data_IF_309595342273
#
_entry.id   IF_309595342273
#
_cell.length_a   1.000
_cell.length_b   1.000
_cell.length_c   1.000
_cell.angle_alpha   90.00
_cell.angle_beta   90.00
_cell.angle_gamma   90.00
#
_symmetry.space_group_name_H-M   'P 1'
#
loop_
_entity.id
_entity.type
_entity.pdbx_description
1 polymer ?
#
# COMPACT_ATOMS: atom_id res chain seq x y z
N UNK A 1 26.19 -27.79 67.16
CA UNK A 1 25.70 -28.78 66.16
C UNK A 1 23.61 -27.83 65.81
N UNK A 2 23.76 -28.14 64.37
CA UNK A 2 22.56 -27.73 63.72
C UNK A 2 22.18 -26.31 63.83
N UNK A 3 21.80 -25.37 62.93
CA UNK A 3 21.67 -25.68 61.53
C UNK A 3 21.12 -24.20 61.03
N UNK A 4 22.19 -23.96 59.92
CA UNK A 4 21.58 -22.92 59.37
C UNK A 4 20.64 -23.23 58.08
N UNK A 5 19.17 -22.13 57.78
CA UNK A 5 18.49 -22.85 57.16
C UNK A 5 18.17 -21.31 56.86
N UNK A 6 18.87 -20.67 55.75
CA UNK A 6 18.52 -19.48 54.95
C UNK A 6 17.49 -19.92 53.75
N UNK A 7 16.47 -19.97 54.21
CA UNK A 7 15.11 -20.01 52.68
C UNK A 7 15.46 -18.78 51.61
N UNK A 8 16.25 -19.01 50.86
CA UNK A 8 16.37 -18.39 49.81
C UNK A 8 15.20 -18.78 48.84
N UNK A 9 14.42 -17.54 48.68
CA UNK A 9 12.72 -18.04 47.96
C UNK A 9 13.36 -16.70 46.25
N UNK A 10 13.79 -17.61 45.44
CA UNK A 10 14.06 -16.79 44.78
C UNK A 10 13.06 -17.35 43.55
N UNK A 11 12.01 -15.90 43.25
CA UNK A 11 10.79 -15.32 42.89
C UNK A 11 11.63 -15.08 41.40
N UNK A 12 11.08 -16.02 40.72
CA UNK A 12 11.53 -15.39 39.06
C UNK A 12 10.06 -14.79 38.73
N UNK A 13 10.38 -13.38 38.64
CA UNK A 13 9.64 -12.98 38.32
C UNK A 13 9.89 -13.19 36.62
N UNK A 14 8.95 -14.47 36.24
CA UNK A 14 8.44 -14.18 34.58
C UNK A 14 7.53 -12.65 34.70
N UNK A 15 8.47 -12.06 34.25
CA UNK A 15 7.54 -10.74 34.08
C UNK A 15 6.32 -11.37 32.55
N UNK A 16 5.10 -11.85 32.63
CA UNK A 16 4.36 -12.00 31.45
C UNK A 16 4.07 -10.40 30.77
N UNK A 17 5.11 -10.22 30.36
CA UNK A 17 4.80 -9.36 29.13
C UNK A 17 3.81 -9.46 28.10
N UNK A 18 2.16 -9.32 28.26
CA UNK A 18 1.37 -9.18 27.98
C UNK A 18 1.32 -8.67 26.88
N UNK A 19 1.72 -9.72 25.63
CA UNK A 19 1.73 -9.16 24.33
C UNK A 19 0.51 -8.06 23.58
N UNK A 20 0.25 -7.27 24.31
CA UNK A 20 -0.70 -6.55 22.66
C UNK A 20 -1.24 -6.94 21.89
N UNK A 21 -2.33 -7.79 21.58
CA UNK A 21 -2.34 -8.29 20.21
C UNK A 21 -2.85 -7.18 19.58
N UNK A 22 -2.24 -6.77 18.35
CA UNK A 22 -2.84 -6.00 17.30
C UNK A 22 -3.96 -6.45 16.19
N UNK A 23 -4.62 -6.63 16.73
CA UNK A 23 -5.87 -7.34 15.87
C UNK A 23 -6.72 -6.31 14.97
N UNK A 24 -6.87 -6.55 13.54
CA UNK A 24 -7.14 -5.99 12.71
C UNK A 24 -8.73 -6.51 12.28
N UNK A 25 -9.94 -5.47 12.65
CA UNK A 25 -11.26 -5.68 12.40
C UNK A 25 -11.40 -5.08 10.90
N UNK A 26 -11.67 -6.25 10.04
CA UNK A 26 -11.92 -6.11 8.71
C UNK A 26 -13.91 -5.94 8.30
N UNK A 27 -14.00 -5.08 7.58
CA UNK A 27 -15.06 -4.51 6.91
C UNK A 27 -15.01 -5.21 5.80
N UNK A 28 -15.49 -6.67 5.43
CA UNK A 28 -15.29 -7.23 3.69
C UNK A 28 -16.50 -6.54 2.77
N UNK A 29 -15.96 -6.49 1.92
CA UNK A 29 -16.41 -6.00 0.29
C UNK A 29 -15.99 -5.83 -0.89
N UNK A 30 -16.65 -6.22 -2.01
CA UNK A 30 -16.05 -6.07 -3.10
C UNK A 30 -15.87 -4.89 -3.63
N UNK A 31 -15.17 -3.95 -3.92
CA UNK A 31 -14.57 -3.30 -4.64
C UNK A 31 -14.50 -3.10 -6.12
N UNK A 32 -14.74 -2.03 -7.10
CA UNK A 32 -14.13 -2.25 -8.43
C UNK A 32 -13.32 -0.87 -8.65
N UNK A 33 -11.92 -1.36 -8.71
CA UNK A 33 -10.72 -0.18 -9.19
C UNK A 33 -10.73 0.24 -10.62
N UNK A 34 -11.22 0.98 -11.03
CA UNK A 34 -11.38 1.70 -12.52
C UNK A 34 -9.81 1.33 -12.89
N UNK A 35 -9.23 0.76 -14.50
CA UNK A 35 -8.17 0.84 -14.82
C UNK A 35 -7.12 0.24 -14.92
N UNK A 36 -6.82 -0.09 -13.49
CA UNK A 36 -5.94 -0.98 -12.49
C UNK A 36 -6.36 -2.53 -12.26
N UNK A 37 -6.69 -2.71 -10.76
CA UNK A 37 -6.93 -4.34 -10.53
C UNK A 37 -8.37 -4.82 -10.76
N UNK A 38 -8.64 -4.04 -11.55
CA UNK A 38 -9.76 -5.21 -12.04
C UNK A 38 -11.20 -5.11 -10.06
N UNK A 39 -11.97 -5.83 -10.37
CA UNK A 39 -12.77 -6.03 -9.11
C UNK A 39 -11.80 -6.55 -7.90
N UNK A 40 -11.62 -6.30 -6.62
CA UNK A 40 -11.23 -6.77 -5.61
C UNK A 40 -11.85 -6.96 -4.64
N UNK A 41 -11.55 -8.21 -3.52
CA UNK A 41 -12.55 -8.44 -2.56
C UNK A 41 -11.58 -7.72 -1.47
N UNK A 42 -12.14 -6.53 -1.12
CA UNK A 42 -10.98 -6.05 0.23
C UNK A 42 -11.70 -5.93 1.47
N UNK A 43 -10.59 -6.31 2.04
CA UNK A 43 -10.60 -5.70 3.71
C UNK A 43 -11.07 -4.20 3.46
N UNK A 44 -11.65 -3.50 4.52
CA UNK A 44 -11.88 -2.36 4.94
C UNK A 44 -11.57 -2.10 6.52
N UNK A 45 -10.73 -1.50 6.88
CA UNK A 45 -10.47 -1.08 8.14
C UNK A 45 -10.54 0.18 8.36
N UNK A 46 -11.53 0.33 9.28
CA UNK A 46 -12.10 1.46 10.01
C UNK A 46 -11.71 2.54 11.15
N UNK A 47 -11.20 1.75 12.17
CA UNK A 47 -10.45 2.16 13.57
C UNK A 47 -9.29 0.88 13.55
N UNK A 48 -8.41 1.37 13.30
CA UNK A 48 -6.71 0.80 13.87
C UNK A 48 -6.81 1.12 15.22
N UNK A 49 -6.38 -0.19 15.89
CA UNK A 49 -6.08 0.40 17.25
C UNK A 49 -5.19 1.04 17.73
N UNK A 50 -5.15 1.85 18.95
CA UNK A 50 -4.24 3.14 19.14
C UNK A 50 -3.40 1.76 20.13
N UNK A 51 -2.24 1.42 19.48
CA UNK A 51 -1.33 0.55 19.64
C UNK A 51 -0.02 1.06 19.09
N UNK A 52 1.19 0.53 20.42
CA UNK A 52 2.74 0.91 19.82
C UNK A 52 2.95 0.06 18.40
N UNK A 53 2.98 -0.96 18.09
CA UNK A 53 2.67 -2.00 17.32
C UNK A 53 2.24 -2.23 15.85
N UNK A 54 3.32 -2.73 15.28
CA UNK A 54 3.14 -2.23 13.78
C UNK A 54 2.97 -3.95 13.13
N UNK A 55 2.69 -4.85 14.15
CA UNK A 55 2.80 -5.97 13.69
C UNK A 55 1.45 -6.75 13.74
N UNK A 56 0.53 -7.00 12.72
CA UNK A 56 -0.81 -7.67 12.53
C UNK A 56 -0.68 -9.10 13.05
N UNK A 57 -1.31 -9.27 14.59
CA UNK A 57 -1.11 -10.78 14.93
C UNK A 57 -2.49 -11.13 14.87
N UNK A 58 -4.11 -10.91 14.36
CA UNK A 58 -4.78 -11.41 14.56
C UNK A 58 -5.87 -10.81 13.36
N UNK A 59 -6.78 -11.44 12.75
CA UNK A 59 -7.55 -10.49 11.81
C UNK A 59 -8.93 -11.25 12.59
N UNK A 60 -10.26 -10.44 12.58
CA UNK A 60 -11.97 -10.56 12.62
C UNK A 60 -12.32 -9.98 11.60
N UNK A 61 -13.43 -10.53 11.38
CA UNK A 61 -14.99 -10.17 10.70
C UNK A 61 -15.48 -11.12 10.01
N UNK A 62 -16.41 -10.61 9.19
CA UNK A 62 -17.68 -11.86 8.48
C UNK A 62 -17.01 -11.78 7.04
N UNK A 63 -16.77 -12.56 6.81
CA UNK A 63 -16.84 -12.72 5.15
C UNK A 63 -17.94 -12.34 4.30
N UNK A 64 -18.23 -12.59 2.87
CA UNK A 64 -19.23 -12.58 2.05
C UNK A 64 -19.25 -14.26 1.52
N UNK A 65 -20.17 -14.62 1.61
CA UNK A 65 -20.83 -15.62 0.50
C UNK A 65 -19.66 -17.11 0.77
N UNK A 66 -18.97 -17.43 0.34
CA UNK A 66 -18.31 -18.67 0.18
C UNK A 66 -16.25 -17.90 -0.05
N UNK A 67 -16.76 -16.99 0.03
CA UNK A 67 -14.86 -16.22 0.48
C UNK A 67 -14.35 -16.42 1.64
N UNK A 68 -13.15 -16.11 1.66
CA UNK A 68 -12.37 -16.46 2.84
C UNK A 68 -11.03 -15.82 2.65
N UNK A 69 -10.00 -15.78 3.97
CA UNK A 69 -8.86 -14.86 3.28
C UNK A 69 -7.68 -14.66 2.17
N UNK A 70 -8.15 -16.23 1.63
CA UNK A 70 -7.36 -16.46 0.62
C UNK A 70 -7.96 -15.43 -0.20
N UNK A 71 -9.30 -15.00 -0.48
CA UNK A 71 -9.66 -14.68 -1.63
C UNK A 71 -9.21 -12.56 -1.59
N UNK A 72 -8.76 -12.27 -0.25
CA UNK A 72 -9.14 -10.80 -0.06
C UNK A 72 -7.99 -10.77 -1.07
N UNK A 73 -7.67 -9.30 -1.94
CA UNK A 73 -6.64 -8.88 -2.28
C UNK A 73 -6.14 -7.77 -2.32
N UNK A 74 -7.13 -6.69 -1.09
CA UNK A 74 -7.34 -5.28 -1.25
C UNK A 74 -7.48 -5.00 0.11
N UNK A 75 -6.31 -4.05 0.77
CA UNK A 75 -6.27 -3.69 1.94
C UNK A 75 -6.68 -2.17 2.05
N UNK A 76 -7.66 -1.58 2.84
CA UNK A 76 -7.90 -0.36 2.53
C UNK A 76 -7.96 0.07 3.88
N UNK A 77 -7.65 1.02 4.80
CA UNK A 77 -7.05 1.60 6.20
C UNK A 77 -7.95 2.90 6.00
N UNK A 78 -8.53 3.32 6.66
CA UNK A 78 -9.60 4.93 6.14
C UNK A 78 -9.65 5.70 7.82
N UNK A 79 -9.34 6.93 8.24
CA UNK A 79 -9.96 7.38 9.03
C UNK A 79 -8.92 7.06 10.08
N UNK A 80 -7.94 7.02 10.26
CA UNK A 80 -6.95 6.76 11.46
C UNK A 80 -6.17 7.83 11.73
N UNK A 81 -6.12 9.34 12.17
CA UNK A 81 -6.06 10.41 12.42
C UNK A 81 -4.18 10.46 13.38
N UNK A 82 -4.72 8.38 13.91
CA UNK A 82 -3.84 8.64 14.67
C UNK A 82 -2.81 7.60 14.86
N UNK A 83 -2.76 6.78 13.25
CA UNK A 83 -2.40 5.53 12.63
C UNK A 83 -0.87 6.36 12.22
N UNK A 84 0.53 6.09 13.38
CA UNK A 84 1.80 6.69 12.58
C UNK A 84 2.88 5.57 12.25
N UNK A 85 2.36 4.65 11.96
CA UNK A 85 3.03 3.37 11.50
C UNK A 85 2.37 2.68 10.25
N UNK A 86 3.30 1.60 9.31
CA UNK A 86 1.98 1.04 8.42
C UNK A 86 2.22 -0.34 9.04
N UNK A 87 1.22 -0.43 9.11
CA UNK A 87 0.50 -2.30 9.48
C UNK A 87 1.27 -3.01 8.73
N UNK A 88 2.25 -4.13 8.98
CA UNK A 88 2.61 -5.24 8.73
C UNK A 88 1.88 -6.70 8.78
N UNK A 89 2.69 -7.77 8.26
CA UNK A 89 2.33 -9.36 8.32
C UNK A 89 0.70 -9.58 7.87
N UNK A 90 0.17 -8.56 7.53
CA UNK A 90 -1.02 -9.22 6.31
C UNK A 90 -0.38 -10.36 5.49
N UNK A 91 0.12 -10.96 4.99
CA UNK A 91 0.51 -11.64 4.22
C UNK A 91 0.06 -12.83 5.01
N UNK A 92 0.72 -13.23 6.47
CA UNK A 92 0.10 -14.32 7.26
C UNK A 92 -1.27 -14.73 7.25
N UNK A 93 -2.08 -13.64 6.50
CA UNK A 93 -3.63 -13.89 6.58
C UNK A 93 -4.18 -13.45 4.61
N UNK A 94 -3.23 -12.45 4.30
CA UNK A 94 -3.74 -12.67 2.75
C UNK A 94 -2.92 -12.47 2.15
N UNK A 95 -2.68 -13.51 0.94
CA UNK A 95 -1.68 -13.90 0.38
C UNK A 95 -0.93 -12.91 -0.69
N UNK A 96 -2.35 -12.92 -1.29
CA UNK A 96 -2.56 -12.02 -2.56
C UNK A 96 -2.55 -10.53 -3.14
N UNK A 97 -2.45 -9.83 -2.18
CA UNK A 97 -2.88 -8.42 -1.78
C UNK A 97 -1.95 -7.84 -3.27
N UNK A 98 -3.06 -7.18 -3.83
CA UNK A 98 -2.84 -6.09 -4.88
C UNK A 98 -2.89 -4.97 -4.79
N UNK A 99 -3.83 -4.96 -3.94
CA UNK A 99 -3.96 -3.62 -3.91
C UNK A 99 -3.84 -2.70 -2.24
N UNK A 100 -2.95 -1.83 -1.76
CA UNK A 100 -2.47 -1.28 -0.63
C UNK A 100 -3.45 0.64 -0.71
N UNK A 101 -3.86 0.64 -0.05
CA UNK A 101 -4.71 1.96 0.37
C UNK A 101 -4.78 2.44 1.76
N UNK A 102 -3.89 3.39 2.20
CA UNK A 102 -4.02 4.15 3.74
C UNK A 102 -4.28 5.36 3.11
N UNK A 103 -5.71 5.88 3.84
CA UNK A 103 -6.05 7.31 3.82
C UNK A 103 -5.96 7.85 5.50
N UNK A 104 -5.26 9.14 5.60
CA UNK A 104 -5.33 9.72 6.44
C UNK A 104 -4.71 9.28 7.69
N UNK A 105 -3.46 9.21 7.88
CA UNK A 105 -2.19 8.44 8.46
C UNK A 105 -1.35 9.58 9.14
N UNK A 106 -0.59 9.53 10.06
CA UNK A 106 0.47 10.59 10.89
C UNK A 106 1.85 10.19 10.48
N UNK A 107 2.49 8.59 10.35
CA UNK A 107 3.59 8.56 9.75
C UNK A 107 4.31 9.89 8.72
N UNK A 108 5.50 9.73 9.07
CA UNK A 108 6.01 10.80 8.40
C UNK A 108 7.27 10.44 7.35
N UNK A 109 7.53 8.79 7.31
CA UNK A 109 8.06 8.47 6.52
C UNK A 109 7.57 7.07 5.98
N UNK A 110 8.34 6.57 4.83
CA UNK A 110 8.22 4.66 3.84
C UNK A 110 9.33 4.45 4.08
N UNK A 111 9.61 3.25 4.32
CA UNK A 111 10.64 2.60 4.44
C UNK A 111 9.93 1.31 3.43
N UNK A 112 11.18 0.54 2.73
CA UNK A 112 11.24 -0.26 2.16
C UNK A 112 10.68 -1.77 2.19
N UNK A 113 11.01 -2.03 3.79
CA UNK A 113 10.93 -3.25 4.07
C UNK A 113 9.51 -3.20 4.89
N UNK A 114 8.38 -2.02 5.14
CA UNK A 114 7.41 -2.18 4.85
C UNK A 114 6.35 -2.76 4.51
N UNK A 115 6.94 -2.97 2.66
CA UNK A 115 6.42 -3.10 1.49
C UNK A 115 6.82 -4.57 0.82
N UNK A 116 7.62 -5.22 1.52
CA UNK A 116 8.06 -6.68 1.82
C UNK A 116 7.69 -7.78 1.07
N UNK A 117 5.96 -7.69 1.81
CA UNK A 117 5.10 -8.68 2.17
C UNK A 117 4.16 -8.69 0.87
N UNK A 118 4.13 -7.59 0.01
CA UNK A 118 3.40 -7.43 -0.65
C UNK A 118 3.72 -7.82 -2.37
N UNK A 119 4.23 -8.84 -2.64
CA UNK A 119 5.22 -8.81 -3.92
C UNK A 119 4.26 -8.76 -5.18
N UNK A 120 2.79 -8.79 -5.18
CA UNK A 120 1.86 -8.89 -6.52
C UNK A 120 0.79 -7.09 -6.70
N UNK A 121 1.93 -6.30 -5.39
CA UNK A 121 1.52 -5.22 -5.27
C UNK A 121 1.29 -4.55 -6.73
N UNK A 122 0.14 -3.93 -7.02
CA UNK A 122 -0.28 -3.29 -8.52
C UNK A 122 -0.78 -1.62 -8.18
N UNK A 123 -1.74 -1.69 -6.52
CA UNK A 123 -2.22 -0.50 -6.78
C UNK A 123 -1.69 -0.05 -5.41
N UNK A 124 -1.03 1.19 -4.59
CA UNK A 124 -0.75 1.46 -3.91
C UNK A 124 -1.22 3.27 -4.06
N UNK A 125 -1.86 3.37 -2.95
CA UNK A 125 -2.30 4.78 -2.70
C UNK A 125 -2.15 5.25 -1.08
N UNK A 126 -1.57 6.40 -0.63
CA UNK A 126 -1.06 6.95 0.57
C UNK A 126 -1.58 8.29 0.19
N UNK A 127 -2.50 8.59 1.09
CA UNK A 127 -3.03 10.33 0.70
C UNK A 127 -3.63 10.84 2.08
N UNK A 128 -3.73 12.08 2.17
CA UNK A 128 -4.04 13.07 2.99
C UNK A 128 -3.39 12.99 4.17
N UNK A 129 -2.27 12.38 4.18
CA UNK A 129 -0.90 11.84 5.75
C UNK A 129 -0.39 13.09 5.82
N UNK A 130 0.47 12.95 6.96
CA UNK A 130 1.46 14.04 7.05
C UNK A 130 3.06 13.30 6.44
N UNK A 131 2.71 12.66 5.89
CA UNK A 131 4.10 11.69 4.77
C UNK A 131 5.17 12.97 4.34
N UNK A 132 6.36 13.13 4.71
CA UNK A 132 7.21 14.20 4.23
C UNK A 132 8.55 13.29 3.67
N UNK A 133 8.88 11.95 4.04
CA UNK A 133 10.00 11.38 3.25
C UNK A 133 9.59 10.08 2.62
N UNK A 134 10.32 9.30 1.50
CA UNK A 134 10.41 8.61 1.16
C UNK A 134 11.71 7.92 0.70
N UNK A 135 12.04 6.28 1.26
CA UNK A 135 12.69 5.57 1.18
C UNK A 135 13.52 5.01 -0.37
N UNK A 136 14.29 5.43 -0.85
CA UNK A 136 15.17 4.69 -2.14
C UNK A 136 13.83 3.50 -2.45
N UNK A 137 13.86 2.33 -1.32
CA UNK A 137 13.80 0.87 -1.90
C UNK A 137 12.21 0.89 -1.57
N UNK A 138 11.70 1.75 -1.32
CA UNK A 138 10.02 1.59 -1.19
C UNK A 138 9.27 0.28 -2.67
N UNK A 139 9.94 0.43 -3.45
CA UNK A 139 9.81 -0.51 -4.69
C UNK A 139 10.06 -1.81 -5.03
N UNK A 140 11.62 -1.56 -4.32
CA UNK A 140 12.41 -3.22 -4.60
C UNK A 140 11.65 -4.35 -4.50
N UNK A 141 10.63 -4.34 -3.71
CA UNK A 141 9.97 -5.34 -3.75
C UNK A 141 8.52 -5.82 -4.23
N UNK A 142 8.02 -4.77 -4.60
CA UNK A 142 6.81 -4.17 -5.51
C UNK A 142 6.98 -3.68 -6.60
N UNK A 143 7.87 -4.53 -7.88
CA UNK A 143 7.88 -3.94 -9.03
C UNK A 143 6.36 -3.80 -10.04
N UNK A 144 5.48 -4.36 -9.70
CA UNK A 144 4.29 -4.07 -10.85
C UNK A 144 3.50 -3.54 -10.04
N UNK A 145 3.38 -2.51 -9.25
CA UNK A 145 2.77 -0.87 -9.23
C UNK A 145 2.73 -0.36 -10.34
N UNK A 146 1.37 -0.24 -10.69
CA UNK A 146 1.37 0.47 -11.92
C UNK A 146 -0.14 1.71 -11.65
N UNK A 147 -0.22 1.67 -10.50
CA UNK A 147 -1.14 2.86 -9.96
C UNK A 147 -1.08 3.36 -8.60
N UNK A 148 -0.30 4.61 -8.60
CA UNK A 148 0.63 5.49 -7.36
C UNK A 148 0.17 6.51 -6.97
N UNK A 149 -0.52 6.62 -6.10
CA UNK A 149 -0.75 8.20 -5.54
C UNK A 149 -0.39 8.43 -4.15
N UNK A 150 0.54 9.34 -4.36
CA UNK A 150 0.97 9.81 -3.13
C UNK A 150 0.36 11.13 -2.57
N UNK A 151 -0.74 11.93 -3.46
CA UNK A 151 -1.22 12.70 -2.97
C UNK A 151 -1.41 13.44 -2.18
N UNK A 152 -1.67 14.71 -1.73
CA UNK A 152 -1.60 15.36 -0.52
C UNK A 152 -1.43 14.83 0.80
N UNK A 153 0.15 14.80 0.77
CA UNK A 153 0.65 14.53 1.74
C UNK A 153 1.63 16.06 1.63
N UNK A 154 3.01 15.86 2.61
CA UNK A 154 4.02 16.61 2.89
C UNK A 154 5.48 16.20 2.62
N UNK A 155 5.62 16.02 1.07
CA UNK A 155 6.61 14.95 0.62
C UNK A 155 7.76 16.63 0.37
N UNK A 156 8.91 16.15 1.12
CA UNK A 156 9.83 16.97 0.55
C UNK A 156 11.02 16.31 0.50
N UNK A 157 10.87 15.23 0.39
CA UNK A 157 12.14 14.34 0.24
C UNK A 157 11.96 12.77 -0.18
N UNK A 158 12.76 12.31 -1.27
CA UNK A 158 12.26 11.61 -2.12
C UNK A 158 14.05 10.77 -2.59
N UNK A 159 13.34 9.30 -2.43
CA UNK A 159 14.75 8.24 -2.83
C UNK A 159 15.64 8.55 -4.29
N UNK A 160 16.74 8.51 -4.32
CA UNK A 160 17.91 9.25 -5.45
C UNK A 160 16.57 8.01 -7.00
N UNK A 161 16.66 6.65 -6.22
CA UNK A 161 16.39 5.47 -7.14
C UNK A 161 14.94 5.05 -6.86
N UNK A 162 14.24 5.55 -6.12
CA UNK A 162 13.03 4.93 -5.57
C UNK A 162 11.94 4.59 -6.79
N UNK A 163 12.07 5.15 -8.16
CA UNK A 163 11.40 4.76 -9.23
C UNK A 163 12.14 3.87 -10.65
N UNK A 164 13.53 3.70 -10.00
CA UNK A 164 14.30 2.45 -10.44
C UNK A 164 13.79 1.35 -11.17
N UNK A 165 12.88 0.51 -9.81
CA UNK A 165 12.53 -0.84 -9.96
C UNK A 165 11.05 -0.87 -10.80
N UNK A 166 10.11 0.22 -11.20
CA UNK A 166 9.28 0.10 -11.52
C UNK A 166 9.00 -0.01 -13.48
N UNK A 167 8.38 -0.61 -13.75
CA UNK A 167 8.10 -0.84 -14.98
C UNK A 167 7.26 0.61 -15.07
N UNK A 168 7.91 1.88 -15.64
CA UNK A 168 7.41 3.32 -15.75
C UNK A 168 6.48 2.95 -17.21
N UNK A 169 6.91 1.95 -17.80
CA UNK A 169 5.54 1.66 -19.10
C UNK A 169 4.20 1.13 -18.77
N UNK A 170 4.43 0.80 -17.93
CA UNK A 170 3.04 -0.20 -16.91
C UNK A 170 1.93 0.90 -16.22
N UNK A 171 2.84 1.94 -15.65
CA UNK A 171 1.88 2.94 -14.57
C UNK A 171 0.72 3.77 -15.93
N UNK A 172 -0.15 3.23 -15.15
CA UNK A 172 -1.31 4.25 -15.43
C UNK A 172 -1.86 5.38 -14.81
N UNK A 173 -1.77 5.54 -13.62
CA UNK A 173 -2.10 6.58 -12.58
C UNK A 173 -0.62 7.08 -12.04
N UNK A 174 -0.18 8.61 -11.72
CA UNK A 174 1.00 8.53 -11.14
C UNK A 174 0.92 9.86 -10.86
N UNK A 175 0.65 9.81 -9.31
CA UNK A 175 0.02 11.19 -8.71
C UNK A 175 0.68 11.65 -7.68
N UNK A 176 0.93 12.86 -7.60
CA UNK A 176 1.95 13.46 -6.02
C UNK A 176 1.19 15.28 -6.04
N UNK A 177 0.68 15.15 -6.81
CA UNK A 177 -0.48 16.49 -6.78
C UNK A 177 -0.18 16.79 -4.97
N UNK A 178 -0.46 18.37 -4.59
CA UNK A 178 -0.52 18.58 -3.31
C UNK A 178 0.59 17.94 -2.24
N UNK A 179 1.42 17.92 -2.65
CA UNK A 179 2.90 17.40 -2.13
C UNK A 179 3.61 18.97 -2.45
N UNK A 180 4.46 18.87 -1.34
CA UNK A 180 5.89 20.38 -0.76
C UNK A 180 6.64 20.53 -2.47
N UNK A 181 7.62 19.68 -2.46
CA UNK A 181 8.72 19.44 -3.10
C UNK A 181 8.12 19.09 -4.82
N UNK A 182 6.89 18.54 -5.32
CA UNK A 182 6.61 18.31 -6.30
C UNK A 182 4.89 18.58 -6.16
N UNK A 183 3.96 19.28 -7.57
CA UNK A 183 2.62 19.00 -7.20
C UNK A 183 1.92 18.25 -8.66
N UNK A 184 2.33 17.53 -9.18
CA UNK A 184 1.90 16.81 -10.57
C UNK A 184 1.07 15.52 -10.52
N UNK A 185 0.86 14.92 -11.62
CA UNK A 185 -0.18 14.08 -11.74
C UNK A 185 -0.10 13.93 -13.26
N UNK A 186 0.29 12.29 -13.86
CA UNK A 186 -0.04 11.80 -14.66
C UNK A 186 -1.34 10.34 -14.99
N UNK A 187 -2.94 10.37 -15.36
CA UNK A 187 -3.52 10.20 -15.22
C UNK A 187 -4.53 8.96 -16.43
N UNK A 188 -3.24 8.91 -17.53
CA UNK A 188 -3.55 7.59 -18.68
C UNK A 188 -2.18 7.40 -19.01
N UNK A 189 -1.61 7.21 -18.10
CA UNK A 189 0.07 6.16 -18.60
C UNK A 189 0.76 7.14 -19.61
N UNK A 190 0.60 8.17 -19.88
CA UNK A 190 1.71 8.97 -20.68
C UNK A 190 3.01 8.81 -19.63
N UNK A 191 3.96 7.59 -20.71
CA UNK A 191 4.74 7.63 -20.48
C UNK A 191 6.26 8.20 -20.66
N UNK A 192 5.94 9.46 -21.02
CA UNK A 192 6.94 10.54 -21.39
C UNK A 192 6.53 11.86 -20.55
N UNK A 193 5.42 11.99 -19.96
CA UNK A 193 4.53 12.81 -18.85
C UNK A 193 5.00 12.12 -17.53
N UNK A 194 5.33 10.86 -17.21
CA UNK A 194 5.76 10.19 -16.26
C UNK A 194 6.99 10.39 -16.11
N UNK A 195 7.98 9.91 -16.98
CA UNK A 195 9.46 10.26 -16.83
C UNK A 195 9.46 12.22 -16.62
N UNK A 196 9.13 12.63 -17.06
CA UNK A 196 9.53 14.56 -16.53
C UNK A 196 8.65 14.24 -15.74
N UNK A 197 7.95 13.97 -14.82
CA UNK A 197 7.55 14.13 -13.42
C UNK A 197 8.70 13.33 -12.82
N UNK A 198 9.00 12.37 -12.99
CA UNK A 198 10.23 11.49 -12.10
C UNK A 198 11.51 12.56 -12.26
N UNK A 199 11.78 13.39 -13.15
CA UNK A 199 12.55 14.03 -13.77
C UNK A 199 12.60 15.02 -12.64
N UNK A 200 11.78 15.68 -12.58
CA UNK A 200 11.17 16.84 -11.97
C UNK A 200 11.15 16.50 -10.18
N UNK A 201 11.10 15.52 -9.85
CA UNK A 201 10.87 14.67 -7.96
C UNK A 201 12.71 14.95 -8.04
N UNK A 202 13.63 14.04 -9.04
CA UNK A 202 14.83 13.73 -8.88
C UNK A 202 15.67 15.43 -8.58
N UNK A 203 15.14 16.66 -9.02
CA UNK A 203 15.47 17.96 -8.86
C UNK A 203 14.80 18.70 -7.70
N UNK A 204 13.46 18.54 -7.70
CA UNK A 204 12.95 19.28 -6.48
C UNK A 204 12.41 18.66 -5.39
N UNK A 205 13.00 17.30 -5.34
CA UNK A 205 12.49 16.47 -3.70
C UNK A 205 14.24 15.67 -3.22
N UNK A 206 14.87 17.04 -2.25
CA UNK A 206 15.90 16.64 -1.88
C UNK A 206 16.16 14.94 -1.75
N UNK A 207 16.88 14.03 -1.88
CA UNK A 207 17.49 12.85 -0.80
C UNK A 207 17.26 12.78 0.54
N UNK A 208 16.49 11.35 0.90
CA UNK A 208 17.49 11.06 2.22
C UNK A 208 18.56 10.29 2.56
N UNK A 209 19.79 10.55 2.97
CA UNK A 209 21.12 9.89 2.74
C UNK A 209 20.02 8.44 3.93
N UNK A 210 19.78 7.44 3.25
CA UNK A 210 19.54 6.18 4.37
C UNK A 210 20.83 5.59 5.29
N UNK A 211 21.01 5.31 6.21
CA UNK A 211 22.00 4.56 6.93
C UNK A 211 21.61 3.30 5.87
N UNK A 212 22.94 3.18 5.93
CA UNK A 212 23.53 1.76 4.99
C UNK A 212 22.97 0.93 6.05
N UNK A 213 22.30 -0.24 6.08
CA UNK A 213 22.70 -1.32 6.96
C UNK A 213 23.61 -2.38 6.28
N UNK A 214 25.03 -2.59 6.67
CA UNK A 214 26.08 -3.11 6.16
C UNK A 214 25.89 -4.05 7.48
N UNK A 215 24.82 -5.06 6.68
CA UNK A 215 25.15 -6.51 7.37
C UNK A 215 26.54 -6.85 6.71
N UNK A 216 27.50 -6.82 7.45
CA UNK A 216 28.66 -7.48 7.40
C UNK A 216 28.72 -8.85 7.93
N UNK A 217 28.17 -9.75 6.99
CA UNK A 217 28.11 -11.10 7.32
C UNK A 217 29.30 -11.65 7.64
N UNK A 218 29.76 -11.73 8.92
CA UNK A 218 31.10 -12.59 8.86
C UNK A 218 31.09 -14.19 8.81
N UNK A 219 31.01 -14.43 7.40
CA UNK A 219 31.21 -15.77 7.41
C UNK A 219 32.48 -16.10 7.97
N UNK A 220 31.62 -17.55 9.13
CA UNK A 220 33.24 -18.02 9.65
C UNK A 220 33.93 -18.65 8.44
N UNK A 221 35.44 -18.64 8.62
CA UNK A 221 36.48 -19.09 8.00
C UNK A 221 36.60 -20.70 8.24
N UNK A 222 35.95 -21.57 7.17
CA UNK A 222 36.03 -23.15 7.14
C UNK A 222 37.34 -22.89 7.07
N UNK A 223 38.37 -23.95 8.15
CA UNK A 223 39.80 -24.45 8.10
C UNK A 223 39.51 -25.63 7.48
N UNK A 224 39.62 -25.46 6.09
CA UNK A 224 39.67 -26.99 5.06
C UNK A 224 41.35 -27.57 6.12
N UNK A 225 40.82 -28.76 6.80
CA UNK A 225 41.87 -29.93 6.49
C UNK A 225 41.39 -31.02 6.18
N UNK A 226 41.81 -31.45 4.91
CA UNK A 226 41.52 -32.25 3.79
C UNK A 226 41.03 -33.85 4.56
N UNK A 227 40.54 -34.72 3.96
CA UNK A 227 40.97 -35.49 3.08
C UNK A 227 39.81 -36.57 1.94
N UNK A 228 40.55 -36.73 1.17
CA UNK A 228 39.95 -38.17 -0.21
C UNK A 228 38.96 -37.74 -0.92
N UNK A 229 38.95 -37.72 -2.47
CA UNK A 229 38.46 -38.27 -3.37
C UNK A 229 37.79 -39.71 -3.30
N UNK A 230 36.84 -39.46 -3.95
CA UNK A 230 36.25 -40.64 -5.15
C UNK A 230 35.37 -40.05 -6.33
N UNK A 231 36.00 -40.22 -7.11
CA UNK A 231 35.77 -40.00 -8.64
C UNK A 231 34.24 -40.30 -8.92
N UNK A 232 33.81 -40.13 -9.83
CA UNK A 232 32.54 -40.95 -10.73
C UNK A 232 31.46 -39.46 -10.82
N UNK A 233 30.96 -39.49 -12.07
CA UNK A 233 31.04 -39.86 -13.40
C UNK A 233 29.88 -38.72 -14.04
N UNK A 234 30.34 -38.29 -15.45
CA UNK A 234 29.66 -37.54 -16.32
C UNK A 234 28.31 -38.39 -16.60
N UNK A 235 27.79 -37.17 -17.75
CA UNK A 235 26.09 -37.33 -18.49
C UNK A 235 24.87 -37.35 -17.83
N UNK A 236 24.26 -36.27 -17.61
CA UNK A 236 22.83 -36.17 -18.69
C UNK A 236 21.76 -35.17 -17.97
N UNK A 237 21.92 -34.07 -19.35
CA UNK A 237 21.08 -33.35 -19.31
C UNK A 237 20.35 -34.10 -20.34
N UNK A 238 18.26 -33.81 -19.64
CA UNK A 238 17.81 -33.84 -20.79
C UNK A 238 16.94 -32.45 -20.90
N UNK A 239 17.21 -32.24 -22.48
CA UNK A 239 16.46 -31.32 -23.19
C UNK A 239 15.29 -31.82 -24.00
N UNK A 240 14.33 -31.54 -24.01
CA UNK A 240 13.19 -32.14 -25.04
C UNK A 240 12.08 -31.17 -24.58
N UNK A 241 11.92 -30.41 -26.07
CA UNK A 241 11.06 -30.11 -27.12
C UNK A 241 9.89 -29.54 -26.46
N UNK A 242 9.55 -27.96 -26.97
CA UNK A 242 8.54 -27.94 -27.75
C UNK A 242 7.14 -28.34 -28.56
N UNK A 243 6.27 -28.75 -28.13
CA UNK A 243 5.29 -29.24 -29.34
C UNK A 243 4.26 -28.19 -29.55
N UNK A 244 3.92 -27.35 -30.59
CA UNK A 244 2.42 -26.51 -30.92
C UNK A 244 1.25 -27.17 -31.11
N UNK A 245 0.26 -26.72 -30.86
CA UNK A 245 -0.84 -27.11 -31.42
C UNK A 245 -1.50 -25.70 -31.48
N UNK A 246 -2.04 -25.31 -32.95
CA UNK A 246 -3.02 -25.07 -33.54
C UNK A 246 -3.86 -25.70 -33.42
N UNK A 247 -5.42 -25.41 -33.26
CA UNK A 247 -6.19 -24.54 -33.75
C UNK A 247 -7.86 -24.54 -33.08
N UNK A 248 -8.34 -23.69 -32.61
CA UNK A 248 -9.51 -23.04 -34.01
C UNK A 248 -11.34 -22.34 -33.17
N UNK A 249 -11.14 -21.09 -33.96
CA UNK A 249 -11.92 -20.68 -33.27
C UNK A 249 -13.49 -21.05 -33.44
N UNK A 250 -14.33 -20.90 -32.35
CA UNK A 250 -15.41 -20.96 -32.29
C UNK A 250 -16.65 -19.78 -31.82
N UNK A 251 -17.28 -18.56 -32.39
CA UNK A 251 -18.07 -17.78 -32.50
C UNK A 251 -19.44 -18.31 -32.38
N UNK A 252 -20.01 -18.30 -31.12
CA UNK A 252 -21.47 -18.40 -30.71
C UNK A 252 -22.22 -17.19 -30.29
N UNK A 253 -22.97 -16.91 -31.18
CA UNK A 253 -24.73 -15.57 -30.48
C UNK A 253 -24.51 -16.25 -30.13
N UNK A 254 -25.52 -15.90 -28.76
CA UNK A 254 -26.59 -16.20 -27.81
C UNK A 254 -27.78 -14.63 -28.15
N UNK A 255 -28.64 -14.47 -28.63
CA UNK A 255 -29.82 -13.56 -29.11
C UNK A 255 -30.36 -12.99 -27.20
N UNK A 256 -30.92 -11.73 -27.58
CA UNK A 256 -31.67 -11.26 -26.47
C UNK A 256 -33.01 -12.00 -26.16
N UNK A 257 -33.64 -11.91 -24.75
CA UNK A 257 -34.86 -12.06 -24.82
C UNK A 257 -35.09 -11.14 -23.34
N UNK A 258 -36.66 -10.27 -23.86
CA UNK A 258 -36.63 -8.90 -22.86
C UNK A 258 -37.97 -9.54 -22.03
N UNK A 259 -38.11 -9.14 -20.80
CA UNK A 259 -39.48 -9.07 -19.99
C UNK A 259 -39.16 -7.66 -19.07
N UNK A 260 -40.39 -7.18 -19.50
CA UNK A 260 -41.15 -5.81 -18.88
C UNK A 260 -41.18 -5.77 -17.92
N UNK A 261 -41.26 -4.36 -17.11
CA UNK A 261 -40.91 -4.47 -15.53
C UNK A 261 -41.16 -3.04 -15.39
N UNK A 262 -42.04 -2.14 -15.89
CA UNK A 262 -42.04 -0.50 -14.62
C UNK A 262 -41.23 1.16 -15.26
N UNK A 263 -41.73 1.53 -15.66
CA UNK A 263 -41.26 2.93 -15.37
C UNK A 263 -41.21 3.39 -14.09
N UNK A 264 -39.91 4.24 -14.02
CA UNK A 264 -39.55 5.70 -13.10
C UNK A 264 -38.69 6.71 -14.03
N UNK A 265 -39.68 7.61 -14.38
CA UNK A 265 -39.26 8.45 -15.31
C UNK A 265 -38.78 9.88 -14.22
N UNK A 266 -37.40 9.53 -14.16
CA UNK A 266 -36.96 10.89 -13.63
C UNK A 266 -36.05 10.99 -15.21
N UNK A 267 -35.85 12.51 -15.51
CA UNK A 267 -35.08 12.86 -17.22
C UNK A 267 -33.64 12.07 -16.51
N UNK A 268 -33.39 11.54 -17.62
CA UNK A 268 -32.02 10.99 -18.01
C UNK A 268 -30.71 11.86 -18.39
N UNK A 269 -30.88 13.26 -17.27
CA UNK A 269 -29.90 13.78 -17.18
C UNK A 269 -28.07 13.10 -17.69
N UNK A 270 -27.72 13.08 -18.82
CA UNK A 270 -26.75 12.21 -19.42
C UNK A 270 -25.53 12.24 -18.63
N UNK A 271 -25.01 11.25 -18.18
CA UNK A 271 -23.80 10.63 -17.79
C UNK A 271 -22.91 11.78 -17.32
N UNK A 272 -22.47 12.35 -18.38
CA UNK A 272 -21.84 13.38 -18.39
C UNK A 272 -22.06 14.55 -18.17
N UNK A 273 -23.07 14.95 -18.34
CA UNK A 273 -24.05 16.25 -17.83
C UNK A 273 -23.70 15.99 -15.98
N UNK A 274 -24.42 15.15 -15.63
CA UNK A 274 -24.10 15.17 -14.14
C UNK A 274 -22.47 14.68 -13.92
N UNK A 275 -21.51 14.10 -14.58
CA UNK A 275 -20.12 14.49 -14.23
C UNK A 275 -19.64 15.84 -14.23
N UNK A 276 -19.91 16.71 -14.98
CA UNK A 276 -19.80 18.01 -14.90
C UNK A 276 -20.36 18.80 -14.12
N UNK A 277 -21.49 18.39 -14.11
CA UNK A 277 -22.19 19.23 -12.36
C UNK A 277 -21.79 18.64 -11.45
N UNK A 278 -21.05 17.43 -10.71
CA UNK A 278 -20.44 17.28 -9.83
C UNK A 278 -19.06 17.51 -9.48
N UNK A 279 -18.51 17.85 -11.03
CA UNK A 279 -16.89 18.64 -10.76
C UNK A 279 -17.47 19.60 -10.76
N UNK A 280 -18.30 20.86 -10.96
CA UNK A 280 -18.39 22.20 -10.40
C UNK A 280 -18.95 22.07 -8.78
N UNK A 281 -19.86 20.95 -8.25
CA UNK A 281 -20.10 21.18 -7.39
C UNK A 281 -18.62 21.12 -5.98
N UNK A 282 -18.37 19.76 -6.59
CA UNK A 282 -16.66 19.63 -6.02
C UNK A 282 -15.15 21.10 -5.58
N UNK A 283 -15.51 21.94 -6.80
CA UNK A 283 -15.03 22.72 -7.13
C UNK A 283 -15.57 23.98 -5.91
N UNK A 284 -17.04 24.10 -5.96
CA UNK A 284 -17.29 25.50 -4.97
C UNK A 284 -16.89 25.06 -3.56
N UNK A 285 -17.33 23.37 -3.37
CA UNK A 285 -16.66 23.02 -2.05
C UNK A 285 -15.30 23.21 -1.96
N UNK A 286 -14.54 23.40 -2.43
CA UNK A 286 -13.01 23.40 -2.51
C UNK A 286 -12.82 24.83 -2.40
N UNK A 287 -13.14 25.84 -3.13
CA UNK A 287 -13.35 27.02 -2.49
C UNK A 287 -13.75 27.36 -1.26
N UNK A 288 -15.00 27.25 -0.89
CA UNK A 288 -15.27 27.19 0.02
C UNK A 288 -14.90 26.96 1.43
N UNK A 289 -13.84 25.49 0.95
CA UNK A 289 -13.26 25.22 2.16
C UNK A 289 -11.93 25.90 2.22
N UNK A 290 -11.71 26.28 1.25
CA UNK A 290 -10.37 26.90 1.35
C UNK A 290 -10.93 28.28 2.30
N UNK A 291 -12.05 29.34 1.93
CA UNK A 291 -12.41 30.31 2.05
C UNK A 291 -12.71 30.26 3.66
N UNK A 292 -13.09 28.81 4.73
CA UNK A 292 -13.58 28.94 5.60
C UNK A 292 -11.61 28.22 6.69
N UNK A 293 -11.13 27.71 5.82
CA UNK A 293 -9.86 27.51 6.29
C UNK A 293 -8.87 28.94 6.22
N UNK A 294 -9.31 29.84 5.50
CA UNK A 294 -8.44 31.41 5.80
C UNK A 294 -9.06 32.35 6.76
N UNK A 295 -10.64 31.94 7.20
CA UNK A 295 -10.89 32.42 8.30
C UNK A 295 -10.35 31.75 9.33
N UNK A 296 -10.50 30.59 9.44
CA UNK A 296 -9.88 29.73 10.89
C UNK A 296 -8.18 30.32 11.26
N UNK A 297 -8.11 30.76 10.03
CA UNK A 297 -6.32 31.13 10.13
C UNK A 297 -6.49 32.95 10.56
N UNK A 298 -7.05 33.88 10.24
CA UNK A 298 -7.54 34.92 10.44
C UNK A 298 -7.83 35.17 12.08
N UNK A 299 -8.68 34.20 12.30
CA UNK A 299 -9.53 34.03 14.14
C UNK A 299 -8.20 33.43 15.02
N UNK A 300 -7.32 32.67 14.43
CA UNK A 300 -6.07 32.18 14.70
C UNK A 300 -4.92 33.00 15.09
N UNK A 301 -5.15 34.25 14.38
CA UNK A 301 -4.25 35.05 14.52
C UNK A 301 -4.48 36.13 14.76
N UNK A 302 -5.32 36.55 15.37
CA UNK A 302 -6.22 37.84 16.45
C UNK A 302 -7.05 37.24 17.65
N UNK A 303 -6.70 36.15 18.74
CA UNK A 303 -6.35 35.58 20.28
C UNK A 303 -7.69 36.68 20.54
N UNK A 304 -8.61 37.94 20.59
CA UNK A 304 -8.77 38.82 21.45
C UNK A 304 -9.80 40.01 20.44
N UNK A 305 -10.93 39.17 20.09
CA UNK A 305 -11.75 40.23 19.45
C UNK A 305 -13.52 39.35 19.42
N UNK A 306 -13.90 38.76 20.49
CA UNK A 306 -14.66 38.55 20.99
C UNK A 306 -15.79 40.12 21.26
N UNK A 307 -16.55 40.40 20.41
CA UNK A 307 -18.10 41.21 20.76
C UNK A 307 -19.25 40.61 20.15
#
# INVERSE_FOLDING_TARGET
MKNSIWLLIFVNLLTFKTSSSFTIECNYRVVDYIDTVRSVYECGVKNVPILSENIVTNITGNHLNNKTNIDVTSIRIEGNSTLSFVPRRFSNFFPHIRAYIINSATFDTLFGDEFDEFSELEFLQFSSSKLASISSRLFEKTPNVIFLSLSWNQILRVGSDLFTPLDVTKIKYFAFYGNRCISKMEQKGNTTAIIEIINEIRVKCPYVNEPVITTTLTIPTITTTNLLTTTEDTTNFPTINTEQETTTSKTTTISQETTTGQNLTCSEKNVKELICEIKDNLKILYEEMQEIKNEILRMSANPCACK
#
